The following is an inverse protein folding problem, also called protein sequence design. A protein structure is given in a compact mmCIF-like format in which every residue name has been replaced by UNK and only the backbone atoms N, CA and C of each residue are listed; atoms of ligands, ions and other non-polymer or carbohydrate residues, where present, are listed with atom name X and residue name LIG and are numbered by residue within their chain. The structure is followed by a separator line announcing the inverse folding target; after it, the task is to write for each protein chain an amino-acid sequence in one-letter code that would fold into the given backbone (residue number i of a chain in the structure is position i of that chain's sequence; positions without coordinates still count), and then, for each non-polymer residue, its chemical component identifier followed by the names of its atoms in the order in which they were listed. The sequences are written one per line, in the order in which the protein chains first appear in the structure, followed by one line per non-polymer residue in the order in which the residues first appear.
data_IF_409727020078
#
_entry.id   IF_409727020078
#
_cell.length_a   1.000
_cell.length_b   1.000
_cell.length_c   1.000
_cell.angle_alpha   90.00
_cell.angle_beta   90.00
_cell.angle_gamma   90.00
#
_symmetry.space_group_name_H-M   'P 1'
#
loop_
_entity.id
_entity.type
_entity.pdbx_description
1 polymer ?
#
# COMPACT_ATOMS: atom_id res chain seq x y z
N UNK A 1 10.51 7.54 26.64
CA UNK A 1 11.35 8.36 25.19
C UNK A 1 10.40 7.51 24.02
N UNK A 2 9.09 8.68 23.32
CA UNK A 2 8.66 8.84 22.37
C UNK A 2 9.56 8.84 21.13
N UNK A 3 9.87 7.84 20.17
CA UNK A 3 10.13 7.72 19.28
C UNK A 3 9.64 8.77 18.08
N UNK A 4 10.26 9.80 18.02
CA UNK A 4 9.27 9.96 16.66
C UNK A 4 9.92 9.74 15.25
N UNK A 5 9.52 8.92 15.11
CA UNK A 5 9.73 8.11 13.79
C UNK A 5 9.55 9.26 13.06
N UNK A 6 10.71 9.20 12.18
CA UNK A 6 11.11 9.87 10.96
C UNK A 6 10.81 9.13 9.60
N UNK A 7 10.58 9.98 8.69
CA UNK A 7 10.31 9.53 7.28
C UNK A 7 11.89 9.03 6.91
N UNK A 8 11.81 7.81 6.93
CA UNK A 8 13.11 6.99 5.79
C UNK A 8 13.30 6.24 4.89
N UNK A 9 13.56 7.01 3.89
CA UNK A 9 14.00 6.70 2.68
C UNK A 9 15.21 5.61 2.33
N UNK A 10 14.69 4.09 1.94
CA UNK A 10 15.68 3.05 1.31
C UNK A 10 16.05 3.22 -0.08
N UNK A 11 17.12 3.09 -0.19
CA UNK A 11 17.79 3.23 -1.33
C UNK A 11 18.15 1.82 -1.77
N UNK A 12 18.16 1.30 -2.99
CA UNK A 12 18.53 -0.40 -3.53
C UNK A 12 19.82 -0.47 -3.97
N UNK A 13 20.87 0.01 -2.81
CA UNK A 13 22.36 0.12 -2.85
C UNK A 13 23.09 -1.15 -3.04
N UNK A 14 22.33 -2.48 -2.04
CA UNK A 14 22.57 -3.84 -2.22
C UNK A 14 21.70 -4.74 -2.75
N UNK A 15 21.95 -4.70 -4.09
CA UNK A 15 21.03 -4.73 -5.20
C UNK A 15 20.77 -6.21 -5.14
N UNK A 16 21.86 -7.42 -5.25
CA UNK A 16 22.54 -8.58 -5.10
C UNK A 16 21.57 -9.57 -3.73
N UNK A 17 22.02 -8.85 -2.78
CA UNK A 17 21.18 -9.43 -1.92
C UNK A 17 20.20 -9.19 -1.59
N UNK A 18 19.60 -7.86 -1.72
CA UNK A 18 18.35 -7.79 -2.15
C UNK A 18 17.51 -8.76 -2.95
N UNK A 19 18.01 -9.25 -4.20
CA UNK A 19 17.61 -9.82 -4.94
C UNK A 19 17.43 -12.25 -4.74
N UNK A 20 18.43 -11.95 -4.02
CA UNK A 20 18.41 -13.46 -3.13
C UNK A 20 17.69 -13.24 -2.28
N UNK A 21 17.62 -12.16 -1.61
CA UNK A 21 16.48 -12.03 -0.11
C UNK A 21 14.50 -12.22 -1.10
N UNK A 22 14.79 -11.60 -1.84
CA UNK A 22 13.67 -11.48 -2.95
C UNK A 22 13.13 -13.04 -2.99
N UNK A 23 14.21 -13.98 -3.77
CA UNK A 23 14.08 -14.79 -4.66
C UNK A 23 14.22 -15.98 -3.14
N UNK A 24 14.46 -15.76 -1.74
CA UNK A 24 14.03 -16.82 -1.03
C UNK A 24 12.24 -16.89 -0.37
N UNK A 25 12.10 -15.33 0.01
CA UNK A 25 10.70 -15.00 0.37
C UNK A 25 9.73 -15.16 -0.34
N UNK A 26 10.04 -15.28 -2.28
CA UNK A 26 9.02 -16.06 -3.05
C UNK A 26 8.58 -17.31 -3.70
N UNK A 27 10.00 -18.06 -2.92
CA UNK A 27 10.01 -19.81 -2.70
C UNK A 27 9.40 -19.88 -1.44
N UNK A 28 9.18 -19.23 -0.23
CA UNK A 28 8.79 -19.47 0.58
C UNK A 28 6.92 -19.48 1.04
N UNK A 29 6.30 -21.13 0.83
CA UNK A 29 4.40 -20.75 0.51
C UNK A 29 4.25 -20.00 2.17
N UNK A 30 3.16 -19.59 1.56
CA UNK A 30 2.32 -18.98 2.56
C UNK A 30 2.49 -19.90 4.17
N UNK A 31 3.03 -19.61 5.15
CA UNK A 31 3.70 -20.63 6.02
C UNK A 31 2.95 -20.73 7.50
N UNK A 32 2.67 -22.31 7.66
CA UNK A 32 2.19 -22.52 8.69
C UNK A 32 2.71 -22.22 10.13
N UNK A 33 3.54 -21.62 10.16
CA UNK A 33 4.94 -21.23 11.13
C UNK A 33 4.95 -19.56 10.32
N UNK A 34 4.81 -18.63 11.51
CA UNK A 34 5.00 -17.34 11.51
C UNK A 34 6.63 -17.35 11.38
N UNK A 35 6.83 -15.71 10.47
CA UNK A 35 8.18 -15.99 10.26
C UNK A 35 9.38 -15.52 11.67
N UNK A 36 10.53 -15.28 11.36
CA UNK A 36 11.07 -14.71 13.00
C UNK A 36 11.87 -13.99 12.38
N UNK A 37 11.92 -12.83 13.40
CA UNK A 37 13.19 -12.19 13.29
C UNK A 37 14.37 -12.41 13.84
N UNK A 38 15.48 -12.58 13.74
CA UNK A 38 16.66 -12.81 14.45
C UNK A 38 17.28 -11.42 14.45
N UNK A 39 17.77 -10.54 15.76
CA UNK A 39 18.92 -9.83 16.31
C UNK A 39 19.66 -10.06 16.24
N UNK A 40 20.71 -8.93 16.10
CA UNK A 40 22.03 -8.79 16.46
C UNK A 40 22.72 -9.79 17.37
N UNK A 41 22.38 -9.48 18.80
CA UNK A 41 22.30 -9.96 19.98
C UNK A 41 22.03 -11.87 19.96
N UNK A 42 21.60 -12.46 18.74
CA UNK A 42 20.98 -13.32 18.92
C UNK A 42 19.55 -14.31 18.81
N UNK A 43 19.23 -12.90 19.39
CA UNK A 43 17.22 -13.28 19.83
C UNK A 43 16.39 -13.54 19.00
N UNK A 44 15.72 -14.41 18.56
CA UNK A 44 14.68 -14.73 17.98
C UNK A 44 13.04 -14.05 18.50
N UNK A 45 12.09 -13.31 17.78
CA UNK A 45 11.28 -12.61 17.75
C UNK A 45 10.25 -13.44 16.94
N UNK A 46 8.72 -13.65 16.86
CA UNK A 46 8.10 -13.65 15.64
C UNK A 46 7.58 -12.95 15.38
N UNK A 47 7.60 -12.17 14.03
CA UNK A 47 7.10 -11.21 12.96
C UNK A 47 5.23 -11.07 13.43
N UNK A 48 4.90 -10.43 13.60
CA UNK A 48 3.52 -10.32 12.98
C UNK A 48 2.78 -10.09 11.63
N UNK A 49 2.04 -10.88 11.46
CA UNK A 49 1.55 -10.86 9.76
C UNK A 49 1.58 -9.37 8.96
N UNK A 50 1.40 -8.43 9.79
CA UNK A 50 1.32 -7.34 8.81
C UNK A 50 2.61 -6.52 8.83
N UNK A 51 3.39 -6.49 9.57
CA UNK A 51 5.36 -6.34 9.87
C UNK A 51 6.03 -7.43 8.79
N UNK A 52 5.53 -8.62 8.27
CA UNK A 52 5.88 -9.57 7.56
C UNK A 52 5.58 -9.03 5.95
N UNK A 53 4.45 -9.06 5.64
CA UNK A 53 4.19 -7.93 4.32
C UNK A 53 4.39 -6.99 4.04
N UNK A 54 5.12 -6.01 5.03
CA UNK A 54 5.72 -4.83 4.92
C UNK A 54 6.88 -4.96 4.28
N UNK A 55 7.35 -6.16 4.86
CA UNK A 55 8.48 -6.27 4.86
C UNK A 55 8.79 -6.94 3.26
N UNK A 56 7.86 -7.89 3.10
CA UNK A 56 8.02 -8.61 1.04
C UNK A 56 7.37 -7.77 0.38
N UNK A 57 6.43 -6.14 0.31
CA UNK A 57 6.67 -5.11 -0.30
C UNK A 57 7.54 -4.34 -0.38
N UNK A 58 9.19 -3.62 0.78
CA UNK A 58 9.44 -3.26 0.82
C UNK A 58 11.11 -3.82 0.28
N UNK A 59 11.01 -5.02 0.36
CA UNK A 59 12.26 -6.38 -0.53
C UNK A 59 11.84 -6.11 -1.97
N UNK A 60 10.84 -6.56 -2.16
CA UNK A 60 10.50 -6.44 -4.02
C UNK A 60 10.43 -4.97 -4.56
N UNK A 61 10.15 -4.33 -3.97
CA UNK A 61 10.24 -2.96 -4.71
C UNK A 61 11.83 -2.31 -4.49
N UNK A 62 12.70 -2.93 -3.75
CA UNK A 62 14.03 -2.40 -3.54
C UNK A 62 14.46 -3.61 -4.78
N UNK A 63 14.47 -4.42 -5.20
CA UNK A 63 14.56 -5.78 -5.85
C UNK A 63 14.69 -5.22 -7.19
N UNK A 64 13.12 -4.66 -7.37
CA UNK A 64 13.19 -4.03 -8.97
C UNK A 64 14.26 -2.49 -8.97
N UNK A 65 14.79 -2.27 -8.09
CA UNK A 65 15.59 -1.08 -8.16
C UNK A 65 14.34 0.49 -8.08
N UNK A 66 13.34 0.07 -7.57
CA UNK A 66 12.45 1.33 -6.80
C UNK A 66 13.07 1.58 -5.33
N UNK A 67 13.43 3.31 -5.04
CA UNK A 67 13.54 3.48 -3.30
C UNK A 67 11.80 3.13 -2.78
N UNK A 68 12.20 2.87 -1.69
CA UNK A 68 10.74 2.98 -1.02
C UNK A 68 11.12 3.95 0.86
N UNK A 69 10.01 4.41 0.42
CA UNK A 69 9.73 5.77 2.01
C UNK A 69 9.01 4.79 3.11
N UNK A 70 9.48 4.61 4.03
CA UNK A 70 8.53 4.40 5.30
C UNK A 70 8.32 5.69 6.23
N UNK A 71 6.79 5.76 6.09
CA UNK A 71 6.70 6.88 7.42
C UNK A 71 5.12 6.59 8.02
N UNK A 72 5.48 7.17 8.98
CA UNK A 72 4.43 6.54 10.36
C UNK A 72 3.12 7.50 9.88
N UNK A 73 2.05 7.29 9.66
CA UNK A 73 0.52 7.34 9.28
C UNK A 73 0.08 7.78 10.36
N UNK A 74 -0.54 9.06 10.86
CA UNK A 74 -1.56 8.87 11.16
C UNK A 74 -2.74 8.14 11.14
N UNK A 75 -3.57 6.48 12.23
CA UNK A 75 -4.51 5.87 11.90
C UNK A 75 -6.10 6.87 12.02
N UNK A 76 -5.82 8.03 12.13
CA UNK A 76 -7.06 8.97 11.68
C UNK A 76 -6.79 10.39 11.29
N UNK A 77 -7.09 10.65 9.68
CA UNK A 77 -7.11 12.07 8.82
C UNK A 77 -7.79 12.88 8.69
N UNK A 78 -7.12 14.30 8.27
CA UNK A 78 -7.97 14.56 8.09
C UNK A 78 -8.50 14.64 6.95
N UNK A 79 -8.96 15.52 5.98
CA UNK A 79 -10.15 15.53 4.43
C UNK A 79 -8.58 15.91 3.66
N UNK A 80 -7.69 16.59 4.12
CA UNK A 80 -6.56 17.00 3.57
C UNK A 80 -5.50 15.88 2.83
N UNK A 81 -5.05 15.56 4.60
CA UNK A 81 -4.06 13.90 4.48
C UNK A 81 -5.02 12.88 3.43
N UNK A 82 -6.25 12.68 3.60
CA UNK A 82 -6.64 11.32 2.90
C UNK A 82 -6.71 11.76 1.37
N UNK A 83 -6.85 13.01 0.96
CA UNK A 83 -7.15 13.93 -0.15
C UNK A 83 -5.74 13.45 -1.08
N UNK A 84 -5.03 13.55 -0.09
CA UNK A 84 -3.34 13.67 -0.63
C UNK A 84 -3.05 12.16 -1.50
N UNK A 85 -3.25 11.19 0.02
CA UNK A 85 -3.42 10.00 0.02
C UNK A 85 -4.00 9.39 -1.59
N UNK A 86 -5.27 9.65 -1.74
CA UNK A 86 -5.96 9.39 -2.59
C UNK A 86 -5.51 10.04 -4.20
N UNK A 87 -4.34 10.83 -4.26
CA UNK A 87 -3.92 12.10 -5.64
C UNK A 87 -5.09 12.84 -6.04
N UNK A 88 -6.33 13.21 -5.13
CA UNK A 88 -7.32 14.21 -5.85
C UNK A 88 -7.37 15.51 -4.84
N UNK A 89 -7.96 16.71 -5.28
CA UNK A 89 -8.46 17.67 -4.89
C UNK A 89 -9.21 17.59 -3.42
N UNK A 90 -8.74 18.42 -2.62
CA UNK A 90 -9.58 18.13 -1.06
C UNK A 90 -10.94 18.67 -1.41
N UNK A 91 -11.47 19.33 -2.32
CA UNK A 91 -12.68 19.73 -2.40
C UNK A 91 -13.38 18.29 -3.20
N UNK A 92 -12.82 17.55 -3.76
CA UNK A 92 -13.17 16.06 -4.60
C UNK A 92 -13.37 15.58 -3.60
N UNK A 93 -12.13 15.48 -2.42
CA UNK A 93 -12.26 14.24 -1.43
C UNK A 93 -13.68 14.83 -0.73
N UNK A 94 -14.35 15.88 -0.11
CA UNK A 94 -14.98 16.05 0.53
C UNK A 94 -16.51 15.63 -0.12
N UNK A 95 -16.28 15.89 -1.77
CA UNK A 95 -17.78 15.48 -2.43
C UNK A 95 -17.95 13.97 -2.11
N UNK A 96 -16.92 13.34 -2.34
CA UNK A 96 -16.58 11.48 -2.12
C UNK A 96 -17.55 11.33 -0.74
N UNK A 97 -17.25 12.32 0.52
CA UNK A 97 -17.76 11.91 1.95
C UNK A 97 -18.94 12.54 1.95
N UNK A 98 -19.43 13.58 1.23
CA UNK A 98 -20.98 14.01 1.05
C UNK A 98 -22.08 12.81 0.62
N UNK A 99 -21.18 12.57 -0.47
CA UNK A 99 -22.09 11.69 -1.48
C UNK A 99 -22.12 10.05 -0.49
N UNK A 100 -21.33 9.69 0.64
CA UNK A 100 -21.60 8.67 1.37
C UNK A 100 -20.21 7.61 0.49
N UNK A 101 -19.61 8.28 0.20
CA UNK A 101 -18.79 6.98 -0.50
C UNK A 101 -17.42 6.36 0.32
N UNK A 102 -17.61 7.73 1.38
CA UNK A 102 -16.35 7.08 2.91
C UNK A 102 -17.31 6.82 4.03
N UNK A 103 -16.91 6.31 5.35
CA UNK A 103 -17.47 6.94 6.63
C UNK A 103 -16.41 8.08 7.00
N UNK A 104 -17.17 8.90 7.51
CA UNK A 104 -16.29 10.00 8.03
C UNK A 104 -16.83 10.41 9.82
N UNK A 105 -16.21 10.54 10.61
CA UNK A 105 -16.64 11.23 12.07
C UNK A 105 -16.38 12.40 12.36
N UNK A 106 -16.80 13.13 13.29
CA UNK A 106 -16.85 14.63 13.42
C UNK A 106 -16.18 14.96 15.31
N UNK A 107 -15.49 14.19 15.92
CA UNK A 107 -15.19 14.16 16.68
C UNK A 107 -14.74 16.05 17.74
N UNK A 108 -14.92 16.71 16.71
CA UNK A 108 -15.42 18.45 17.31
C UNK A 108 -16.34 18.85 15.72
N UNK A 109 -15.70 20.37 15.53
CA UNK A 109 -15.72 21.24 14.46
C UNK A 109 -15.48 20.39 12.84
N UNK A 110 -14.68 19.52 12.67
CA UNK A 110 -13.85 19.64 11.68
C UNK A 110 -14.16 17.70 11.25
N UNK A 111 -14.24 17.17 9.96
CA UNK A 111 -14.70 15.59 9.46
C UNK A 111 -13.07 15.05 9.95
N UNK A 112 -12.96 14.04 9.91
CA UNK A 112 -11.85 12.92 10.03
C UNK A 112 -12.29 11.53 9.44
N UNK A 113 -11.32 10.76 8.91
CA UNK A 113 -11.94 9.67 8.38
C UNK A 113 -10.77 9.00 9.08
N UNK A 114 -11.05 7.14 8.74
CA UNK A 114 -10.24 6.33 9.21
C UNK A 114 -9.09 5.74 7.69
N UNK A 115 -7.52 6.16 7.86
CA UNK A 115 -6.96 5.34 7.22
C UNK A 115 -7.17 4.15 6.31
N UNK A 116 -7.52 3.30 7.29
CA UNK A 116 -7.92 1.87 6.82
C UNK A 116 -9.10 1.97 5.38
N UNK A 117 -10.05 2.64 6.28
CA UNK A 117 -11.40 3.22 4.78
C UNK A 117 -10.73 3.62 3.62
N UNK A 118 -10.03 4.76 4.05
CA UNK A 118 -9.32 5.40 2.75
C UNK A 118 -8.21 4.12 1.65
N UNK A 119 -7.57 3.74 2.71
CA UNK A 119 -6.89 2.27 1.73
C UNK A 119 -7.96 1.93 1.20
N UNK A 120 -8.51 0.92 1.72
CA UNK A 120 -9.38 0.20 1.24
C UNK A 120 -10.30 0.91 -0.29
N UNK A 121 -11.33 1.98 -0.36
CA UNK A 121 -11.20 2.73 -1.26
C UNK A 121 -10.68 3.20 -2.02
N UNK A 122 -9.23 3.45 -1.90
CA UNK A 122 -7.96 3.76 -3.18
C UNK A 122 -8.29 1.97 -4.14
N UNK A 123 -8.06 1.17 -3.30
CA UNK A 123 -8.01 -0.12 -3.66
C UNK A 123 -8.69 -0.36 -4.36
N UNK A 124 -10.44 -0.42 -4.45
CA UNK A 124 -11.70 -0.89 -4.87
C UNK A 124 -11.42 0.16 -5.76
N UNK A 125 -11.15 1.43 -5.97
CA UNK A 125 -10.95 2.56 -6.81
C UNK A 125 -9.98 1.91 -8.11
N UNK A 126 -8.91 0.91 -7.73
CA UNK A 126 -7.82 0.69 -8.62
C UNK A 126 -7.96 -0.26 -9.46
N UNK A 127 -8.53 -1.54 -8.34
CA UNK A 127 -9.58 -2.79 -8.83
C UNK A 127 -10.37 -2.26 -10.30
N UNK A 128 -11.32 -1.78 -9.79
CA UNK A 128 -12.42 -1.17 -10.62
C UNK A 128 -11.83 -0.20 -12.36
N UNK A 129 -11.04 0.77 -12.38
CA UNK A 129 -9.94 1.21 -13.18
C UNK A 129 -9.17 -0.03 -14.16
N UNK A 130 -8.47 -1.22 -13.29
CA UNK A 130 -8.04 -1.71 -14.02
C UNK A 130 -9.08 -2.56 -15.03
N UNK A 131 -10.29 -3.52 -13.94
CA UNK A 131 -10.99 -4.17 -14.92
C UNK A 131 -12.12 -3.24 -16.39
N UNK A 132 -11.87 -2.46 -16.02
CA UNK A 132 -12.57 -0.66 -17.09
C UNK A 132 -11.27 -0.96 -18.21
N UNK A 133 -10.13 -1.21 -18.10
CA UNK A 133 -9.53 -1.02 -19.25
C UNK A 133 -9.09 -2.24 -19.71
N UNK A 134 -9.08 -3.64 -18.86
CA UNK A 134 -9.00 -4.83 -19.46
C UNK A 134 -9.95 -4.94 -20.56
N UNK A 135 -11.46 -4.44 -20.06
CA UNK A 135 -12.83 -4.49 -20.61
C UNK A 135 -12.95 -3.78 -22.10
N UNK A 136 -11.93 -2.54 -22.40
CA UNK A 136 -11.88 -1.60 -23.29
C UNK A 136 -10.77 -2.50 -24.29
N UNK A 137 -9.52 -3.29 -23.75
CA UNK A 137 -8.76 -3.89 -24.59
C UNK A 137 -9.48 -5.36 -24.97
N UNK A 138 -10.22 -5.58 -24.40
CA UNK A 138 -11.07 -7.22 -24.94
C UNK A 138 -11.78 -6.64 -25.71
N UNK A 139 -12.91 -5.36 -26.12
CA UNK A 139 -13.51 -4.97 -26.68
C UNK A 139 -12.80 -4.68 -28.18
N UNK A 140 -11.47 -4.07 -28.12
CA UNK A 140 -10.93 -3.71 -28.85
C UNK A 140 -10.05 -4.96 -29.90
N UNK A 141 -9.74 -6.34 -29.46
CA UNK A 141 -9.28 -7.19 -30.10
C UNK A 141 -10.41 -7.91 -30.57
N UNK A 142 -11.22 -8.20 -30.20
CA UNK A 142 -13.00 -8.41 -30.55
C UNK A 142 -13.24 -8.18 -32.23
N UNK A 143 -13.58 -6.48 -31.88
CA UNK A 143 -13.52 -5.42 -32.99
C UNK A 143 -12.47 -5.61 -34.00
N UNK A 144 -11.18 -5.39 -33.62
CA UNK A 144 -10.06 -5.70 -34.59
C UNK A 144 -10.35 -7.36 -35.92
N UNK A 145 -11.16 -8.49 -35.21
CA UNK A 145 -11.35 -10.10 -35.49
C UNK A 145 -12.43 -9.46 -36.91
N UNK A 146 -13.35 -8.70 -37.03
CA UNK A 146 -14.52 -8.39 -37.44
C UNK A 146 -14.46 -7.57 -38.65
N UNK A 147 -13.39 -7.29 -39.61
CA UNK A 147 -12.89 -6.88 -40.44
C UNK A 147 -12.15 -7.36 -41.46
N UNK A 148 -12.69 -7.93 -41.88
CA UNK A 148 -12.49 -8.72 -43.43
C UNK A 148 -13.41 -8.54 -44.31
#
# INVERSE_FOLDING_TARGET
MRSTAEDRTLLPEHREEIAELRTFLDRTPAAVEPALLRGPDGATHSLPPEVYEALMAVVRALADGKAVTVAPVNTTLTTQEAADLLGVSRPTFVKILDEGGLPFNRPGRHRRVLLADVLDYKEARRSQRRRGLDELARLTEESGLHGD
#
